data_IF_288430522448
#
_entry.id   IF_288430522448
#
_cell.length_a   1.000
_cell.length_b   1.000
_cell.length_c   1.000
_cell.angle_alpha   90.00
_cell.angle_beta   90.00
_cell.angle_gamma   90.00
#
_symmetry.space_group_name_H-M   'P 1'
#
loop_
_entity.id
_entity.type
_entity.pdbx_description
1 polymer ?
#
# COMPACT_ATOMS: atom_id res chain seq x y z
N UNK A 1 -43.14 -45.58 -8.65
CA UNK A 1 -42.79 -44.34 -8.28
C UNK A 1 -42.59 -43.36 -8.33
N UNK A 2 -43.21 -42.69 -8.85
CA UNK A 2 -43.23 -41.33 -9.47
C UNK A 2 -42.60 -40.37 -8.45
N UNK A 3 -41.18 -39.91 -8.12
CA UNK A 3 -40.93 -38.69 -7.59
C UNK A 3 -41.49 -37.84 -8.29
N UNK A 4 -42.55 -36.89 -8.14
CA UNK A 4 -42.85 -35.09 -8.55
C UNK A 4 -41.78 -34.34 -7.70
N UNK A 5 -41.24 -34.31 -9.04
CA UNK A 5 -40.06 -33.10 -8.73
C UNK A 5 -40.78 -31.68 -9.06
N UNK A 6 -40.33 -30.96 -7.60
CA UNK A 6 -41.08 -29.61 -7.39
C UNK A 6 -40.14 -28.84 -8.15
N UNK A 7 -40.58 -27.92 -8.98
CA UNK A 7 -39.34 -27.30 -9.53
C UNK A 7 -39.59 -25.80 -8.80
N UNK A 8 -38.89 -24.87 -8.57
CA UNK A 8 -38.52 -23.43 -8.05
C UNK A 8 -39.73 -22.68 -8.75
N UNK A 9 -39.72 -21.95 -8.39
CA UNK A 9 -40.99 -20.59 -8.96
C UNK A 9 -40.25 -19.51 -9.17
N UNK A 10 -40.78 -19.19 -10.42
CA UNK A 10 -39.85 -17.56 -10.92
C UNK A 10 -40.48 -16.70 -9.74
N UNK A 11 -41.43 -16.39 -8.95
CA UNK A 11 -41.03 -15.77 -7.94
C UNK A 11 -40.39 -15.70 -7.07
N UNK A 12 -39.69 -16.93 -6.89
CA UNK A 12 -39.06 -17.41 -5.42
C UNK A 12 -37.88 -17.05 -5.80
N UNK A 13 -37.28 -17.38 -7.31
CA UNK A 13 -36.26 -16.72 -7.63
C UNK A 13 -36.13 -15.05 -7.80
N UNK A 14 -37.37 -14.59 -7.77
CA UNK A 14 -37.19 -12.67 -8.10
C UNK A 14 -36.76 -12.40 -6.75
N UNK A 15 -37.80 -12.82 -5.53
CA UNK A 15 -37.51 -12.40 -4.41
C UNK A 15 -36.22 -12.51 -3.75
N UNK A 16 -35.91 -13.92 -4.16
CA UNK A 16 -33.76 -14.23 -3.96
C UNK A 16 -33.22 -12.94 -4.46
N UNK A 17 -33.28 -13.24 -5.41
CA UNK A 17 -32.10 -11.72 -6.34
C UNK A 17 -32.71 -10.26 -5.87
N UNK A 18 -33.77 -10.29 -5.00
CA UNK A 18 -33.78 -8.70 -4.96
C UNK A 18 -33.27 -8.72 -3.63
N UNK A 19 -33.11 -9.52 -2.60
CA UNK A 19 -32.89 -9.69 -1.22
C UNK A 19 -31.39 -9.46 -1.53
N UNK A 20 -30.75 -10.24 -2.01
CA UNK A 20 -29.08 -9.96 -2.71
C UNK A 20 -28.55 -8.75 -2.89
N UNK A 21 -29.42 -8.20 -3.65
CA UNK A 21 -28.88 -6.96 -4.31
C UNK A 21 -29.23 -5.72 -3.36
N UNK A 22 -30.21 -5.68 -2.22
CA UNK A 22 -30.09 -5.04 -1.11
C UNK A 22 -28.72 -5.30 -0.75
N UNK A 23 -28.80 -6.29 0.27
CA UNK A 23 -27.28 -6.40 0.91
C UNK A 23 -26.28 -5.98 -0.12
N UNK A 24 -26.25 -6.67 -1.33
CA UNK A 24 -24.99 -6.25 -2.11
C UNK A 24 -24.65 -4.69 -1.99
N UNK A 25 -25.82 -4.00 -2.87
CA UNK A 25 -25.94 -2.35 -2.28
C UNK A 25 -25.24 -1.46 -0.92
N UNK A 26 -25.85 -2.48 0.27
CA UNK A 26 -24.57 -1.87 1.08
C UNK A 26 -23.18 -2.60 1.17
N UNK A 27 -23.03 -3.49 1.19
CA UNK A 27 -22.00 -4.52 1.59
C UNK A 27 -20.48 -3.68 -0.02
N UNK A 28 -21.39 -3.74 -1.12
CA UNK A 28 -19.82 -3.35 -1.74
C UNK A 28 -19.11 -2.14 -1.36
N UNK A 29 -19.70 -1.02 -1.14
CA UNK A 29 -19.36 0.20 -0.92
C UNK A 29 -18.25 0.42 0.61
N UNK A 30 -19.21 -0.84 1.75
CA UNK A 30 -18.54 -0.86 2.57
C UNK A 30 -16.93 -1.05 2.69
N UNK A 31 -16.96 -2.46 1.93
CA UNK A 31 -15.83 -3.17 1.20
C UNK A 31 -14.93 -2.40 0.83
N UNK A 32 -14.91 -1.68 0.11
CA UNK A 32 -14.33 -0.34 -0.66
C UNK A 32 -13.35 0.66 0.04
N UNK A 33 -14.47 0.70 0.78
CA UNK A 33 -13.48 1.79 2.31
C UNK A 33 -12.57 0.66 3.16
N UNK A 34 -12.92 -0.18 3.17
CA UNK A 34 -12.22 -1.36 4.45
C UNK A 34 -10.96 -2.09 3.64
N UNK A 35 -11.06 -1.43 2.37
CA UNK A 35 -10.07 -2.37 1.75
C UNK A 35 -9.01 -0.68 1.55
N UNK A 36 -9.17 0.02 1.11
CA UNK A 36 -8.91 1.63 1.19
C UNK A 36 -7.90 1.90 2.47
N UNK A 37 -8.82 1.64 3.88
CA UNK A 37 -8.23 1.40 5.27
C UNK A 37 -7.41 0.95 5.05
N UNK A 38 -6.79 -0.88 4.48
CA UNK A 38 -5.93 -2.07 4.88
C UNK A 38 -5.03 -1.16 3.72
N UNK A 39 -4.99 -0.59 2.90
CA UNK A 39 -4.00 -0.30 2.04
C UNK A 39 -3.53 1.14 2.69
N UNK A 40 -4.17 1.53 3.55
CA UNK A 40 -3.06 2.89 3.84
C UNK A 40 -2.56 2.48 4.88
N UNK A 41 -3.31 1.63 5.86
CA UNK A 41 -2.29 1.33 7.18
C UNK A 41 -0.99 0.23 6.68
N UNK A 42 -0.99 -0.55 5.52
CA UNK A 42 -0.07 -1.03 5.10
C UNK A 42 0.69 -0.28 4.60
N UNK A 43 0.75 0.76 3.72
CA UNK A 43 1.60 1.51 3.61
C UNK A 43 2.51 2.19 4.69
N UNK A 44 1.75 2.79 5.75
CA UNK A 44 2.71 2.94 6.86
C UNK A 44 3.34 2.11 7.61
N UNK A 45 2.97 0.78 7.22
CA UNK A 45 4.06 -0.50 7.72
C UNK A 45 5.27 -0.88 6.62
N UNK A 46 4.73 -0.27 5.57
CA UNK A 46 5.84 -0.32 4.62
C UNK A 46 6.87 0.99 5.26
N UNK A 47 6.62 2.14 5.39
CA UNK A 47 6.87 3.25 5.34
C UNK A 47 8.30 2.79 6.58
N UNK A 48 7.56 2.40 7.52
CA UNK A 48 8.41 1.56 9.30
C UNK A 48 9.59 1.01 8.45
N UNK A 49 9.19 -0.10 7.58
CA UNK A 49 10.37 -1.06 7.13
C UNK A 49 11.19 -0.63 6.20
N UNK A 50 10.85 0.60 5.61
CA UNK A 50 12.30 1.53 4.86
C UNK A 50 12.83 2.01 5.81
N UNK A 51 12.34 2.66 7.11
CA UNK A 51 13.04 3.23 7.99
C UNK A 51 14.09 2.63 8.35
N UNK A 52 13.58 1.34 8.67
CA UNK A 52 14.58 0.04 9.11
C UNK A 52 15.93 -0.52 8.29
N UNK A 53 15.12 -0.47 7.28
CA UNK A 53 16.10 -0.87 6.13
C UNK A 53 17.07 0.38 5.78
N UNK A 54 16.73 1.68 6.41
CA UNK A 54 17.56 2.26 5.81
C UNK A 54 18.70 2.84 6.69
N UNK A 55 18.59 2.63 8.01
CA UNK A 55 19.40 2.49 9.55
C UNK A 55 20.23 1.24 9.05
N UNK A 56 19.66 0.13 8.80
CA UNK A 56 20.85 -0.67 8.16
C UNK A 56 21.81 -0.68 6.96
N UNK A 57 21.41 -0.06 6.05
CA UNK A 57 21.97 0.33 5.21
C UNK A 57 23.03 1.56 5.26
N UNK A 58 22.84 2.20 6.27
CA UNK A 58 23.52 3.19 6.92
C UNK A 58 24.52 2.97 7.61
N UNK A 59 24.37 2.06 8.60
CA UNK A 59 25.27 0.48 9.11
C UNK A 59 26.23 0.07 8.78
N UNK A 60 26.14 -0.54 7.08
CA UNK A 60 26.51 -1.41 6.13
C UNK A 60 27.51 -0.16 5.68
N UNK A 61 27.12 0.73 4.85
CA UNK A 61 28.00 1.69 3.87
C UNK A 61 28.32 3.24 4.27
N UNK A 62 27.59 3.23 5.44
CA UNK A 62 28.08 4.92 5.95
C UNK A 62 27.58 5.54 5.12
N UNK A 63 26.15 5.92 3.99
CA UNK A 63 25.74 6.55 3.60
C UNK A 63 23.96 6.34 3.99
N UNK A 64 23.08 6.66 3.47
CA UNK A 64 21.50 6.58 3.40
C UNK A 64 21.09 6.19 1.86
N UNK A 65 20.33 5.36 1.98
CA UNK A 65 19.78 4.81 0.67
C UNK A 65 18.86 6.04 -0.22
N UNK A 66 19.67 6.10 -1.02
CA UNK A 66 18.61 7.44 -2.23
C UNK A 66 17.73 6.93 -3.18
N UNK A 67 17.77 5.95 -3.22
CA UNK A 67 16.26 4.58 -3.72
C UNK A 67 16.25 4.18 -3.82
N UNK A 68 14.58 3.19 -3.65
CA UNK A 68 14.48 2.16 -3.23
C UNK A 68 15.00 0.74 -3.71
N UNK A 69 15.30 0.76 -5.07
CA UNK A 69 16.31 -0.17 -5.73
C UNK A 69 17.69 -0.22 -4.56
N UNK A 70 18.29 0.45 -3.94
CA UNK A 70 19.65 -0.03 -3.36
C UNK A 70 19.22 -0.28 -1.87
N UNK A 71 17.91 -0.29 -1.69
CA UNK A 71 17.58 -1.26 -0.38
C UNK A 71 16.81 -2.64 -0.81
N UNK A 72 16.35 -3.11 -1.96
CA UNK A 72 15.94 -4.00 -2.63
C UNK A 72 17.06 -5.44 -3.10
N UNK A 73 16.90 -6.50 -3.05
CA UNK A 73 17.94 -7.71 -3.88
C UNK A 73 18.27 -6.66 -4.67
N UNK A 74 19.47 -7.37 -5.48
CA UNK A 74 20.35 -6.89 -6.20
C UNK A 74 19.79 -7.75 -7.59
N UNK A 75 19.98 -6.85 -8.71
CA UNK A 75 19.53 -7.40 -9.82
C UNK A 75 20.20 -8.55 -10.20
N UNK A 76 21.81 -8.58 -9.76
CA UNK A 76 22.58 -9.54 -10.33
C UNK A 76 23.69 -9.63 -9.36
N UNK A 77 24.33 -10.66 -8.85
CA UNK A 77 25.57 -11.00 -8.01
C UNK A 77 25.02 -10.58 -6.62
N UNK A 78 26.30 -10.68 -5.71
CA UNK A 78 26.22 -10.42 -4.18
C UNK A 78 25.92 -9.21 -3.79
N UNK A 79 24.44 -8.82 -2.49
CA UNK A 79 23.86 -7.57 -2.30
C UNK A 79 25.12 -6.86 -1.96
N UNK A 80 25.29 -5.43 -2.11
CA UNK A 80 25.91 -4.76 -2.34
C UNK A 80 25.24 -3.11 -2.70
N UNK A 81 25.96 -2.17 -2.48
CA UNK A 81 25.50 -0.97 -2.13
C UNK A 81 24.13 -0.68 -3.15
N UNK A 82 24.39 -1.18 -4.29
CA UNK A 82 23.43 -0.67 -5.50
C UNK A 82 22.15 -1.81 -5.22
N UNK A 83 21.89 -2.61 -4.10
CA UNK A 83 20.37 -3.55 -3.81
C UNK A 83 21.47 -5.08 -2.21
N UNK A 84 20.88 -4.00 -1.41
CA UNK A 84 21.14 -4.31 -0.18
C UNK A 84 20.59 -5.77 0.38
N UNK A 85 19.34 -5.92 -0.40
CA UNK A 85 18.08 -7.08 -0.04
C UNK A 85 17.85 -7.06 1.83
N UNK A 86 17.61 -5.61 1.66
CA UNK A 86 17.23 -5.30 2.65
C UNK A 86 15.50 -4.96 3.26
N UNK A 87 14.99 -5.23 2.22
CA UNK A 87 13.90 -4.82 1.79
C UNK A 87 13.44 -6.35 0.38
N UNK A 88 12.21 -6.56 0.84
CA UNK A 88 11.16 -7.26 -0.43
C UNK A 88 11.59 -6.34 -1.59
N UNK A 89 11.38 -7.62 -3.24
CA UNK A 89 11.63 -7.02 -4.09
C UNK A 89 10.43 -6.27 -4.22
N UNK A 90 8.90 -6.26 -4.18
CA UNK A 90 7.68 -6.07 -4.60
C UNK A 90 7.89 -3.99 -4.03
N UNK A 91 8.29 -3.97 -2.90
CA UNK A 91 8.40 -2.64 -2.68
C UNK A 91 9.73 -1.71 -2.69
N UNK A 92 10.72 -2.95 -3.35
CA UNK A 92 11.93 -2.24 -3.74
C UNK A 92 11.28 -1.49 -5.59
N UNK A 93 10.48 -2.35 -5.87
CA UNK A 93 10.35 -1.67 -7.08
C UNK A 93 9.12 -0.77 -6.77
N UNK A 94 9.17 0.09 -6.08
CA UNK A 94 8.09 1.21 -5.39
C UNK A 94 6.94 1.20 -5.92
N UNK A 95 6.20 -0.11 -5.89
CA UNK A 95 4.40 -0.08 -5.95
C UNK A 95 4.10 -1.12 -5.14
N UNK A 96 3.52 -1.13 -3.94
CA UNK A 96 2.66 -2.16 -2.87
C UNK A 96 1.60 -1.81 -2.66
N UNK A 97 0.75 -3.00 -2.38
CA UNK A 97 -0.11 -2.88 -1.64
C UNK A 97 -1.59 -1.40 -1.99
N UNK A 98 -1.41 -0.84 -3.10
CA UNK A 98 -1.90 -0.15 -3.95
C UNK A 98 -1.80 1.10 -3.51
N UNK A 99 -0.21 1.54 -3.55
CA UNK A 99 0.57 2.44 -3.02
C UNK A 99 1.68 2.70 -4.08
N UNK A 100 2.53 4.02 -4.07
CA UNK A 100 3.40 3.83 -5.14
C UNK A 100 4.60 4.42 -3.86
N UNK A 101 5.92 4.09 -3.60
CA UNK A 101 6.77 4.43 -2.48
C UNK A 101 7.62 4.76 -3.21
N UNK A 102 8.38 5.83 -2.26
CA UNK A 102 9.74 6.44 -3.20
C UNK A 102 10.83 7.05 -1.82
N UNK A 103 11.77 6.66 -2.42
CA UNK A 103 12.99 7.28 -1.29
C UNK A 103 13.73 8.53 -2.11
N UNK A 104 14.18 9.28 -1.66
CA UNK A 104 14.81 10.49 -1.89
C UNK A 104 15.87 11.06 -0.99
N UNK A 105 17.08 10.98 -1.67
CA UNK A 105 17.89 11.60 -0.79
C UNK A 105 17.80 13.45 -0.13
N UNK A 106 18.03 13.48 0.84
CA UNK A 106 17.52 15.08 1.24
C UNK A 106 19.27 15.23 1.79
N UNK A 107 19.33 16.60 2.18
CA UNK A 107 20.65 17.13 2.45
C UNK A 107 21.04 16.97 3.84
N UNK A 108 20.23 16.17 4.64
CA UNK A 108 20.79 15.59 6.42
C UNK A 108 20.02 14.20 6.11
N UNK A 109 19.48 13.19 5.13
CA UNK A 109 19.17 12.07 5.13
C UNK A 109 18.44 11.52 3.90
N UNK A 110 17.22 11.18 4.47
CA UNK A 110 16.37 10.51 3.18
C UNK A 110 14.96 10.94 3.51
N UNK A 111 14.09 11.09 2.52
CA UNK A 111 12.54 11.33 2.55
C UNK A 111 11.94 10.12 1.84
N UNK A 112 11.26 9.27 2.78
CA UNK A 112 9.76 8.57 1.79
C UNK A 112 8.70 9.02 1.98
N UNK A 113 8.14 8.86 0.28
CA UNK A 113 6.83 9.43 0.55
C UNK A 113 6.25 7.84 0.17
N UNK A 114 4.68 7.68 0.44
CA UNK A 114 3.81 6.59 0.12
C UNK A 114 2.52 7.43 -0.30
N UNK A 115 2.09 7.56 -1.99
CA UNK A 115 1.31 7.64 -2.67
C UNK A 115 0.53 6.75 -3.19
N UNK A 116 -1.16 7.11 -2.71
CA UNK A 116 -1.93 6.25 -3.82
C UNK A 116 -1.84 6.21 -5.40
N UNK A 117 -1.86 4.67 -5.59
CA UNK A 117 -1.66 4.91 -7.14
C UNK A 117 -3.09 5.31 -7.95
N UNK A 118 -4.27 4.98 -7.29
CA UNK A 118 -5.22 6.02 -7.54
C UNK A 118 -6.13 6.64 -6.57
N UNK A 119 -6.52 7.37 -6.43
CA UNK A 119 -6.92 8.45 -5.72
C UNK A 119 -7.92 8.52 -5.28
N UNK A 120 -8.71 8.30 -4.25
CA UNK A 120 -9.81 8.09 -3.75
C UNK A 120 -10.50 6.46 -3.99
N UNK A 121 -9.63 5.16 -4.84
CA UNK A 121 -9.95 4.33 -4.99
C UNK A 121 -8.81 3.62 -4.24
N UNK A 122 -7.36 3.15 -3.99
CA UNK A 122 -6.38 2.37 -3.35
C UNK A 122 -6.28 3.11 -2.10
N UNK A 123 -6.43 4.39 -2.24
CA UNK A 123 -6.19 5.63 -0.86
C UNK A 123 -6.85 6.87 -0.90
N UNK A 124 -7.43 7.64 0.20
CA UNK A 124 -7.68 8.82 0.30
C UNK A 124 -6.88 9.76 1.23
N UNK A 125 -5.23 8.84 1.48
CA UNK A 125 -4.16 9.88 1.82
C UNK A 125 -2.94 9.21 1.57
N UNK A 126 -2.22 10.69 1.46
CA UNK A 126 -0.55 10.02 0.80
C UNK A 126 0.25 10.38 2.01
N UNK A 127 1.10 9.59 2.18
CA UNK A 127 2.08 9.81 3.61
C UNK A 127 3.98 10.27 2.78
N UNK A 128 3.85 11.17 4.33
CA UNK A 128 5.35 11.48 4.22
C UNK A 128 6.49 11.03 5.21
N UNK A 129 7.55 10.86 5.30
CA UNK A 129 8.17 10.48 6.41
C UNK A 129 9.72 10.68 6.27
N UNK A 130 10.25 11.25 6.81
CA UNK A 130 12.28 11.62 6.97
C UNK A 130 12.99 11.16 7.94
N UNK A 131 13.85 11.24 8.05
CA UNK A 131 14.68 10.60 9.22
C UNK A 131 14.39 10.76 10.80
N UNK A 132 13.50 11.83 11.17
CA UNK A 132 13.06 12.19 12.10
C UNK A 132 11.64 10.89 12.52
N UNK A 133 11.59 9.80 11.51
CA UNK A 133 10.50 8.78 11.60
C UNK A 133 8.95 9.26 12.19
N UNK A 134 8.78 10.44 11.87
CA UNK A 134 7.54 11.12 12.06
C UNK A 134 7.18 10.76 10.74
N UNK A 135 5.57 9.96 10.57
CA UNK A 135 4.89 9.57 9.69
C UNK A 135 3.85 11.35 9.43
N UNK A 136 3.84 12.11 8.42
CA UNK A 136 2.84 12.95 8.11
C UNK A 136 2.04 12.31 6.88
N UNK A 137 0.75 13.24 7.25
CA UNK A 137 -0.43 12.48 6.08
C UNK A 137 -1.15 13.69 5.35
N UNK A 138 -1.59 13.44 4.54
CA UNK A 138 -2.22 14.59 3.67
C UNK A 138 -3.47 14.06 2.85
N UNK A 139 -4.66 14.49 3.25
CA UNK A 139 -5.89 13.93 2.25
C UNK A 139 -6.54 14.50 1.12
N UNK A 140 -5.71 15.09 0.43
CA UNK A 140 -5.88 15.59 -0.45
C UNK A 140 -5.06 14.67 -1.63
N UNK A 141 -5.67 14.96 -3.08
CA UNK A 141 -4.99 14.36 -4.19
C UNK A 141 -3.81 14.86 -4.21
N UNK A 142 -2.79 16.17 -3.75
CA UNK A 142 -1.44 15.98 -3.60
C UNK A 142 -1.12 15.26 -2.47
N UNK A 143 0.43 15.11 -2.90
CA UNK A 143 0.79 14.33 -2.04
C UNK A 143 1.65 15.32 -0.63
N UNK A 144 1.54 14.24 0.32
CA UNK A 144 2.30 14.75 1.73
C UNK A 144 2.80 15.39 1.93
N UNK A 145 3.82 16.38 2.52
CA UNK A 145 5.05 17.04 2.04
C UNK A 145 5.88 17.13 4.02
N UNK A 146 6.65 17.48 3.90
CA UNK A 146 7.33 17.82 5.43
C UNK A 146 6.07 18.81 6.41
N UNK A 147 5.53 19.29 5.71
CA UNK A 147 4.21 20.73 6.11
C UNK A 147 3.41 19.80 6.39
N UNK A 148 3.19 18.91 6.05
CA UNK A 148 1.66 17.91 6.01
C UNK A 148 1.50 17.71 7.98
N UNK A 149 0.40 17.47 7.70
CA UNK A 149 -0.44 16.76 9.48
C UNK A 149 -0.28 15.68 9.94
#
# INVERSE_FOLDING_TARGET
>A
MNRRRRGFSLIELLIVIAIILIIAAIAVPKLDKARMHSQETAAIAQIRTIHTAQTQYFSQFGRYATTLAELGPPTSGQPGPAGADLIPGDLALGSKTGYRFTVQATPTGYAVTANPEVYNSTGRRSFYSDQSLVVRENWGSEPASPNSK
#
